data_IF_298505424436
#
_entry.id   IF_298505424436
#
_cell.length_a   1.000
_cell.length_b   1.000
_cell.length_c   1.000
_cell.angle_alpha   90.00
_cell.angle_beta   90.00
_cell.angle_gamma   90.00
#
_symmetry.space_group_name_H-M   'P 1'
#
loop_
_entity.id
_entity.type
_entity.pdbx_description
1 polymer ?
#
# COMPACT_ATOMS: atom_id res chain seq x y z
N UNK A 1 -0.89 -30.81 19.34
CA UNK A 1 -1.61 -30.23 19.67
C UNK A 1 -1.27 -28.91 19.22
N UNK A 2 0.15 -28.72 18.60
CA UNK A 2 0.52 -26.98 18.50
C UNK A 2 0.69 -27.13 17.02
N UNK A 3 0.39 -27.79 15.85
CA UNK A 3 0.42 -27.69 14.60
C UNK A 3 -0.92 -27.19 14.46
N UNK A 4 -2.12 -27.69 14.56
CA UNK A 4 -3.44 -26.92 14.78
C UNK A 4 -3.75 -25.79 15.48
N UNK A 5 -3.27 -25.42 16.56
CA UNK A 5 -2.80 -24.07 16.95
C UNK A 5 -2.35 -23.18 16.26
N UNK A 6 -1.34 -23.27 15.56
CA UNK A 6 -0.09 -22.25 14.34
C UNK A 6 -1.44 -21.94 13.38
N UNK A 7 -2.23 -23.50 12.56
CA UNK A 7 -2.78 -23.03 11.59
C UNK A 7 -4.18 -21.95 12.14
N UNK A 8 -4.58 -22.29 13.24
CA UNK A 8 -5.95 -21.37 13.63
C UNK A 8 -5.16 -19.93 14.23
N UNK A 9 -4.35 -19.34 14.43
CA UNK A 9 -3.62 -18.42 14.47
C UNK A 9 -3.17 -17.61 13.01
N UNK A 10 -2.81 -18.74 12.21
CA UNK A 10 -2.62 -18.04 10.83
C UNK A 10 -3.60 -17.49 10.27
N UNK A 11 -4.61 -18.36 10.34
CA UNK A 11 -6.08 -18.31 10.14
C UNK A 11 -6.52 -16.88 10.44
N UNK A 12 -6.78 -16.27 11.55
CA UNK A 12 -7.10 -15.68 12.21
C UNK A 12 -6.18 -14.81 12.18
N UNK A 13 -4.93 -14.47 12.15
CA UNK A 13 -4.40 -13.13 11.33
C UNK A 13 -4.41 -13.05 9.97
N UNK A 14 -4.42 -13.53 8.89
CA UNK A 14 -4.52 -13.64 7.50
C UNK A 14 -5.85 -12.54 7.59
N UNK A 15 -7.10 -13.02 8.33
CA UNK A 15 -8.62 -12.95 8.03
C UNK A 15 -8.50 -11.17 8.67
N UNK A 16 -7.68 -11.29 10.15
CA UNK A 16 -7.51 -9.76 10.38
C UNK A 16 -7.03 -8.52 9.97
N UNK A 17 -5.70 -9.40 8.98
CA UNK A 17 -4.93 -8.48 7.93
C UNK A 17 -5.69 -8.13 6.85
N UNK A 18 -6.87 -9.15 6.42
CA UNK A 18 -7.27 -9.17 5.04
C UNK A 18 -8.54 -7.92 5.36
N UNK A 19 -9.16 -7.66 6.29
CA UNK A 19 -10.18 -6.79 7.15
C UNK A 19 -9.67 -5.02 7.02
N UNK A 20 -7.80 -5.43 7.67
CA UNK A 20 -7.36 -4.29 7.75
C UNK A 20 -6.70 -3.76 6.56
N UNK A 21 -6.29 -5.10 5.81
CA UNK A 21 -5.57 -4.57 4.21
C UNK A 21 -6.60 -3.98 3.67
N UNK A 22 -8.04 -4.18 3.68
CA UNK A 22 -8.78 -3.26 2.67
C UNK A 22 -8.92 -1.84 2.84
N UNK A 23 -9.25 -1.65 3.97
CA UNK A 23 -9.37 -0.22 5.13
C UNK A 23 -7.68 0.80 4.17
N UNK A 24 -6.53 -0.06 4.47
CA UNK A 24 -5.41 0.58 4.26
C UNK A 24 -5.35 0.88 3.10
N UNK A 25 -5.66 -0.06 1.92
CA UNK A 25 -5.42 0.13 0.46
C UNK A 25 -6.53 1.23 0.47
N UNK A 26 -7.95 1.83 0.32
CA UNK A 26 -8.93 2.12 0.55
C UNK A 26 -8.31 3.87 1.01
N UNK A 27 -7.58 3.71 2.28
CA UNK A 27 -7.10 4.97 2.96
C UNK A 27 -5.81 5.67 1.92
N UNK A 28 -5.06 4.37 1.61
CA UNK A 28 -3.89 4.94 0.27
C UNK A 28 -4.51 5.32 -0.54
N UNK A 29 -5.22 4.64 -1.26
CA UNK A 29 -6.02 5.47 -2.44
C UNK A 29 -6.65 6.63 -2.33
N UNK A 30 -7.39 7.05 -1.28
CA UNK A 30 -7.70 8.12 -0.82
C UNK A 30 -6.50 9.51 -1.08
N UNK A 31 -5.72 8.91 -0.13
CA UNK A 31 -4.59 10.07 0.09
C UNK A 31 -3.70 9.81 -1.18
N UNK A 32 -3.32 9.52 -2.69
CA UNK A 32 -2.74 9.53 -3.49
C UNK A 32 -3.86 10.13 -4.38
N UNK A 33 -5.02 9.98 -4.31
CA UNK A 33 -6.21 10.59 -5.05
C UNK A 33 -6.32 12.24 -5.05
N UNK A 34 -6.03 12.48 -3.36
CA UNK A 34 -6.17 13.71 -2.86
C UNK A 34 -4.75 14.65 -3.43
N UNK A 35 -3.47 14.09 -3.25
CA UNK A 35 -2.13 14.42 -3.86
C UNK A 35 -2.02 14.49 -5.28
N UNK A 36 -2.66 13.56 -5.85
CA UNK A 36 -2.88 14.00 -7.38
C UNK A 36 -3.63 15.13 -7.74
N UNK A 37 -4.39 15.48 -7.03
CA UNK A 37 -5.48 16.58 -7.43
C UNK A 37 -4.78 18.29 -6.92
N UNK A 38 -3.96 17.97 -6.55
CA UNK A 38 -3.33 19.08 -6.53
C UNK A 38 -1.85 19.11 -7.44
N UNK A 39 -1.37 20.33 -8.02
CA UNK A 39 -0.42 20.15 -9.10
C UNK A 39 1.27 20.18 -8.09
N UNK A 40 1.43 20.64 -7.02
CA UNK A 40 2.34 20.68 -6.34
C UNK A 40 2.73 19.78 -5.54
N UNK A 41 1.61 18.84 -4.46
CA UNK A 41 1.90 18.16 -3.59
C UNK A 41 2.86 17.19 -4.46
N UNK A 42 2.69 15.99 -5.52
CA UNK A 42 3.20 15.27 -6.56
C UNK A 42 4.58 14.54 -5.79
N UNK A 43 5.10 16.42 -6.40
CA UNK A 43 6.84 16.66 -6.18
C UNK A 43 6.79 16.75 -4.61
N UNK A 44 6.31 17.48 -4.00
CA UNK A 44 6.77 17.30 -2.41
C UNK A 44 6.70 15.80 -1.75
N UNK A 45 5.57 15.17 -2.25
CA UNK A 45 5.58 13.57 -1.75
C UNK A 45 6.94 12.86 -1.98
N UNK A 46 7.05 13.14 -3.47
CA UNK A 46 8.08 12.06 -4.43
C UNK A 46 9.64 12.31 -3.47
N UNK A 47 9.73 13.63 -2.99
CA UNK A 47 11.39 14.26 -1.78
C UNK A 47 11.07 13.88 -0.40
N UNK A 48 9.53 14.07 0.11
CA UNK A 48 9.74 13.18 1.14
C UNK A 48 9.82 11.76 1.06
N UNK A 49 9.27 11.28 0.51
CA UNK A 49 10.03 9.52 0.32
C UNK A 49 11.09 9.24 -0.25
N UNK A 50 11.83 9.88 -1.04
CA UNK A 50 12.87 9.67 -1.50
C UNK A 50 12.40 8.39 -3.15
N UNK A 51 11.02 8.76 -3.46
CA UNK A 51 10.63 7.89 -4.71
C UNK A 51 11.08 8.75 -5.69
N UNK A 52 11.51 8.04 -6.89
CA UNK A 52 12.00 8.44 -8.37
C UNK A 52 11.08 7.93 -9.50
N UNK A 53 10.72 9.15 -10.11
CA UNK A 53 9.26 8.76 -11.70
C UNK A 53 11.10 8.41 -12.84
N UNK A 54 10.99 7.19 -13.12
CA UNK A 54 11.67 6.79 -14.04
C UNK A 54 11.00 6.86 -15.40
N UNK A 55 11.33 7.43 -16.59
CA UNK A 55 11.08 6.87 -17.84
C UNK A 55 10.83 5.76 -18.37
N UNK A 56 9.81 5.51 -18.95
CA UNK A 56 10.17 3.85 -19.20
C UNK A 56 10.50 3.88 -20.30
N UNK A 57 11.27 2.49 -19.98
CA UNK A 57 12.77 2.18 -20.46
C UNK A 57 11.66 1.89 -22.43
N UNK A 58 12.60 2.08 -23.13
CA UNK A 58 11.70 2.00 -24.40
C UNK A 58 12.28 0.75 -24.89
N UNK A 59 11.21 -0.20 -25.25
CA UNK A 59 11.31 -1.64 -25.95
C UNK A 59 11.41 -1.20 -27.20
N UNK A 60 13.11 -1.53 -27.39
CA UNK A 60 13.27 -1.93 -28.95
C UNK A 60 12.42 -3.09 -29.58
#
# INVERSE_FOLDING_TARGET
MELLWSTIKARELANLAGDHLADVADVTERGIHRISRNDQLPWSFLTHTGLTIHPPHPQN
#
